data_IF_717127259845
#
_entry.id   IF_717127259845
#
_cell.length_a   1.000
_cell.length_b   1.000
_cell.length_c   1.000
_cell.angle_alpha   90.00
_cell.angle_beta   90.00
_cell.angle_gamma   90.00
#
_symmetry.space_group_name_H-M   'P 1'
#
loop_
_entity.id
_entity.type
_entity.pdbx_description
1 polymer ?
#
# COMPACT_ATOMS: atom_id res chain seq x y z
N UNK A 1 23.22 10.47 16.06
CA UNK A 1 22.52 10.01 14.31
C UNK A 1 23.08 11.16 13.30
N UNK A 2 24.28 11.49 13.76
CA UNK A 2 25.19 11.72 12.77
C UNK A 2 26.48 11.81 12.90
N UNK A 3 27.22 11.68 14.14
CA UNK A 3 28.12 11.35 14.93
C UNK A 3 28.71 9.78 15.05
N UNK A 4 27.72 8.92 14.75
CA UNK A 4 28.15 7.94 14.80
C UNK A 4 28.68 7.13 13.43
N UNK A 5 27.83 7.72 12.07
CA UNK A 5 28.44 7.79 10.78
C UNK A 5 29.69 8.20 10.37
N UNK A 6 30.13 9.48 11.31
CA UNK A 6 31.63 10.09 10.89
C UNK A 6 32.89 9.12 11.57
N UNK A 7 32.40 8.38 13.03
CA UNK A 7 32.90 7.70 14.00
C UNK A 7 33.02 6.69 13.46
N UNK A 8 32.51 5.74 12.61
CA UNK A 8 32.44 4.88 11.80
C UNK A 8 33.37 4.79 10.70
N UNK A 9 32.83 6.12 9.67
CA UNK A 9 34.24 6.31 8.87
C UNK A 9 35.62 6.30 8.75
N UNK A 10 35.53 7.27 10.33
CA UNK A 10 36.93 7.26 10.74
C UNK A 10 38.06 5.89 11.07
N UNK A 11 37.07 4.89 11.87
CA UNK A 11 37.50 3.70 12.21
C UNK A 11 37.83 2.74 10.99
N UNK A 12 36.71 2.70 10.00
CA UNK A 12 37.65 2.19 8.69
C UNK A 12 38.62 2.74 7.58
N UNK A 13 38.49 3.76 7.72
CA UNK A 13 39.79 4.66 7.23
C UNK A 13 40.82 4.34 8.07
N UNK A 14 41.04 4.32 9.67
CA UNK A 14 42.36 3.75 10.01
C UNK A 14 42.74 2.04 10.01
N UNK A 15 41.67 1.63 9.76
CA UNK A 15 41.43 0.05 9.43
C UNK A 15 41.97 -0.29 8.02
N UNK A 16 41.90 0.91 6.76
CA UNK A 16 42.47 0.40 5.74
C UNK A 16 43.89 0.98 5.57
N UNK A 17 44.14 2.36 6.46
CA UNK A 17 45.42 2.49 6.50
C UNK A 17 46.54 1.54 7.28
N UNK A 18 46.23 0.86 8.15
CA UNK A 18 46.82 0.13 8.94
C UNK A 18 46.93 -1.76 8.28
N UNK A 19 45.79 -1.87 7.12
CA UNK A 19 45.63 -2.90 6.32
C UNK A 19 44.55 -2.65 5.01
N UNK A 20 45.42 -2.25 3.89
CA UNK A 20 44.97 -1.51 2.65
C UNK A 20 43.46 -3.03 2.01
N UNK A 21 44.21 -4.15 2.13
CA UNK A 21 43.23 -5.15 1.98
C UNK A 21 42.75 -5.91 2.46
N UNK A 22 42.15 -5.59 3.89
CA UNK A 22 41.37 -6.05 4.51
C UNK A 22 39.77 -5.97 4.04
N UNK A 23 39.29 -6.65 3.59
CA UNK A 23 37.70 -6.64 3.11
C UNK A 23 36.75 -6.35 3.93
N UNK A 24 36.77 -6.62 4.86
CA UNK A 24 35.47 -5.99 5.96
C UNK A 24 36.06 -4.63 6.60
N UNK A 25 36.86 -3.93 6.01
CA UNK A 25 37.07 -2.29 6.65
C UNK A 25 36.32 -1.93 5.21
N UNK A 26 36.67 -2.16 3.73
CA UNK A 26 36.14 -1.50 2.68
C UNK A 26 34.80 -2.05 3.02
N UNK A 27 33.76 -3.14 3.14
CA UNK A 27 32.64 -3.10 3.35
C UNK A 27 32.16 -1.93 4.64
N UNK A 28 32.37 -2.22 5.70
CA UNK A 28 32.32 -0.81 6.70
C UNK A 28 32.19 0.57 6.23
N UNK A 29 33.27 0.91 5.54
CA UNK A 29 33.78 1.67 5.05
C UNK A 29 32.25 2.89 4.18
N UNK A 30 31.96 1.16 2.72
CA UNK A 30 30.95 1.65 1.99
C UNK A 30 29.36 2.03 3.42
N UNK A 31 29.23 1.15 3.35
CA UNK A 31 28.17 1.38 4.64
C UNK A 31 27.98 2.59 5.17
N UNK A 32 29.08 3.14 5.51
CA UNK A 32 29.17 4.55 6.37
C UNK A 32 29.02 5.74 5.84
N UNK A 33 29.61 5.39 4.38
CA UNK A 33 29.24 6.16 3.16
C UNK A 33 27.68 6.47 3.05
N UNK A 34 26.98 5.58 2.73
CA UNK A 34 25.44 5.32 2.16
C UNK A 34 24.40 6.91 2.67
N UNK A 35 25.03 6.99 3.84
CA UNK A 35 24.29 8.12 4.40
C UNK A 35 24.51 9.45 4.21
N UNK A 36 25.38 9.59 3.04
CA UNK A 36 26.05 11.06 2.44
C UNK A 36 25.46 11.72 1.57
N UNK A 37 24.38 11.01 0.56
CA UNK A 37 24.22 11.89 -0.40
C UNK A 37 24.77 11.57 -1.87
N UNK A 38 24.78 11.91 -3.01
CA UNK A 38 25.02 11.70 -4.30
C UNK A 38 26.11 11.19 -4.78
N UNK A 39 27.40 11.80 -4.26
CA UNK A 39 28.94 11.37 -4.10
C UNK A 39 29.01 10.56 -2.84
N UNK A 40 28.42 10.68 -1.97
CA UNK A 40 28.94 9.67 -1.12
C UNK A 40 28.88 7.81 -1.62
N UNK A 41 27.08 7.83 -2.38
CA UNK A 41 26.72 6.71 -2.74
C UNK A 41 28.09 5.88 -3.96
N UNK A 42 28.75 6.43 -4.80
CA UNK A 42 29.85 6.49 -5.70
C UNK A 42 31.04 5.66 -4.67
N UNK A 43 31.53 6.61 -3.81
CA UNK A 43 32.11 6.15 -2.92
C UNK A 43 31.65 4.70 -2.20
N UNK A 44 30.79 4.66 -1.78
CA UNK A 44 30.06 3.21 -1.36
C UNK A 44 30.28 2.42 -2.32
N UNK A 45 29.65 2.55 -2.92
CA UNK A 45 29.97 1.44 -4.35
C UNK A 45 31.18 1.43 -4.29
N UNK A 46 31.90 2.02 -4.63
CA UNK A 46 33.88 1.60 -4.79
C UNK A 46 34.23 0.57 -3.60
N UNK A 47 33.72 1.15 -2.65
CA UNK A 47 34.15 0.36 -1.47
C UNK A 47 33.54 -1.05 -1.42
N UNK A 48 32.26 -1.10 -1.60
CA UNK A 48 31.66 -2.93 -1.85
C UNK A 48 32.51 -3.52 -3.05
N UNK A 49 32.66 -3.08 -4.03
CA UNK A 49 33.76 -3.79 -5.34
C UNK A 49 34.74 -4.12 -4.76
N UNK A 50 35.49 -3.14 -3.94
CA UNK A 50 36.66 -3.37 -3.04
C UNK A 50 36.82 -4.96 -2.51
N UNK A 51 35.56 -4.62 -1.66
CA UNK A 51 35.57 -5.88 -0.58
C UNK A 51 35.14 -7.15 -1.34
N UNK A 52 34.54 -7.06 -2.25
CA UNK A 52 34.17 -8.19 -2.91
C UNK A 52 34.62 -8.66 -4.01
N UNK A 53 35.90 -7.83 -4.64
CA UNK A 53 36.92 -8.27 -5.11
C UNK A 53 38.03 -8.72 -4.25
N UNK A 54 38.47 -8.17 -3.04
CA UNK A 54 39.64 -9.16 -2.02
C UNK A 54 39.08 -10.52 -1.76
N UNK A 55 37.55 -10.71 -1.08
CA UNK A 55 36.77 -11.77 -0.65
C UNK A 55 35.73 -11.65 -1.48
N UNK A 56 35.58 -12.49 -2.37
CA UNK A 56 34.47 -13.09 -3.50
C UNK A 56 33.22 -13.50 -2.42
N UNK A 57 33.52 -14.12 -0.95
CA UNK A 57 32.53 -15.25 -0.37
C UNK A 57 31.97 -14.25 1.07
N UNK A 58 33.22 -13.06 1.03
CA UNK A 58 31.96 -11.73 1.76
C UNK A 58 30.48 -11.56 1.52
N UNK A 59 29.64 -12.35 1.71
CA UNK A 59 28.00 -12.41 1.42
C UNK A 59 27.35 -10.72 1.39
N UNK A 60 27.86 -10.18 2.32
CA UNK A 60 27.38 -9.37 2.96
C UNK A 60 27.99 -7.61 1.90
N UNK A 61 28.80 -7.80 1.18
CA UNK A 61 29.62 -7.04 0.29
C UNK A 61 28.07 -7.01 -1.18
N UNK A 62 28.27 -8.34 -1.48
CA UNK A 62 27.68 -8.33 -2.41
C UNK A 62 25.69 -8.30 -2.36
N UNK A 63 25.88 -8.32 -0.94
CA UNK A 63 24.04 -7.81 -0.52
C UNK A 63 24.28 -6.25 -0.55
N UNK A 64 25.37 -5.97 0.22
CA UNK A 64 25.64 -4.14 -0.12
C UNK A 64 25.40 -3.51 -1.75
N UNK A 65 25.71 -4.26 -2.54
CA UNK A 65 25.94 -3.83 -3.84
C UNK A 65 24.79 -3.76 -4.63
N UNK A 66 24.11 -5.21 -4.22
CA UNK A 66 22.76 -5.64 -4.49
C UNK A 66 21.59 -4.22 -4.05
N UNK A 67 21.86 -3.60 -2.93
CA UNK A 67 20.87 -2.91 -2.49
C UNK A 67 21.01 -1.45 -3.19
N UNK A 68 22.55 -1.10 -3.56
CA UNK A 68 22.63 -0.07 -4.25
C UNK A 68 22.61 0.53 -5.32
N UNK A 69 22.50 -1.16 -6.07
CA UNK A 69 22.19 -1.36 -7.74
C UNK A 69 20.57 -1.02 -7.97
N UNK A 70 19.93 -1.85 -7.05
CA UNK A 70 18.39 -1.90 -6.93
C UNK A 70 17.51 -0.15 -6.46
N UNK A 71 18.62 0.57 -5.56
CA UNK A 71 17.82 1.95 -5.08
C UNK A 71 17.97 2.85 -6.58
N UNK A 72 18.75 2.24 -7.91
CA UNK A 72 19.12 2.81 -9.29
C UNK A 72 18.37 2.91 -10.28
N UNK A 73 17.74 1.26 -9.63
CA UNK A 73 17.00 0.54 -10.88
C UNK A 73 17.44 -0.18 -11.74
N UNK A 74 18.79 -0.48 -11.59
CA UNK A 74 19.62 -1.27 -12.28
C UNK A 74 19.66 -3.20 -11.82
N UNK A 75 18.33 -3.29 -12.51
CA UNK A 75 17.57 -4.75 -11.82
C UNK A 75 18.90 -5.74 -12.14
N UNK A 76 19.25 -5.96 -13.19
CA UNK A 76 20.35 -6.49 -13.93
C UNK A 76 21.26 -6.99 -12.73
N UNK A 77 21.56 -5.61 -12.50
CA UNK A 77 23.07 -5.51 -11.51
C UNK A 77 22.72 -6.32 -9.95
N UNK A 78 21.60 -6.13 -9.44
CA UNK A 78 21.18 -5.71 -8.39
C UNK A 78 20.74 -7.46 -7.91
N UNK A 79 20.67 -8.11 -8.78
CA UNK A 79 20.02 -9.71 -8.98
C UNK A 79 21.36 -10.55 -9.03
N UNK A 80 21.78 -10.28 -9.87
CA UNK A 80 23.52 -10.67 -10.31
C UNK A 80 24.40 -10.37 -8.58
N UNK A 81 24.29 -9.32 -7.92
CA UNK A 81 24.78 -8.85 -6.75
C UNK A 81 23.70 -9.73 -5.32
N UNK A 82 22.71 -10.02 -5.31
CA UNK A 82 22.33 -10.75 -4.59
C UNK A 82 22.41 -12.22 -4.68
N UNK A 83 22.79 -12.82 -6.27
CA UNK A 83 22.66 -14.21 -6.87
C UNK A 83 24.26 -14.78 -5.91
N UNK A 84 25.06 -13.47 -5.92
CA UNK A 84 26.64 -13.87 -5.37
C UNK A 84 26.48 -14.08 -4.20
N UNK A 85 25.84 -12.96 -3.23
CA UNK A 85 25.26 -13.51 -1.86
C UNK A 85 24.97 -15.01 -0.93
N UNK A 86 24.00 -15.06 -1.85
CA UNK A 86 23.15 -15.93 -1.78
C UNK A 86 24.13 -17.71 -1.87
N UNK A 87 25.10 -17.15 -3.14
CA UNK A 87 26.15 -18.48 -3.26
C UNK A 87 27.12 -18.13 -2.23
N UNK A 88 27.82 -17.24 -2.03
CA UNK A 88 28.66 -17.15 -0.59
C UNK A 88 27.90 -16.69 0.58
N UNK A 89 26.81 -17.16 0.60
CA UNK A 89 26.08 -17.34 1.95
C UNK A 89 24.79 -17.81 1.74
N UNK A 90 24.17 -19.29 1.41
CA UNK A 90 22.70 -19.87 1.46
C UNK A 90 22.26 -19.32 2.62
N UNK A 91 22.66 -19.31 3.57
CA UNK A 91 21.59 -18.86 4.79
C UNK A 91 20.96 -16.87 4.85
N UNK A 92 21.78 -16.60 4.09
CA UNK A 92 21.47 -14.81 3.65
C UNK A 92 20.02 -14.94 3.72
N UNK A 93 18.72 -15.06 4.57
CA UNK A 93 17.47 -14.94 3.91
C UNK A 93 16.95 -13.55 3.58
N UNK A 94 17.57 -12.23 3.85
CA UNK A 94 17.77 -11.42 3.00
C UNK A 94 17.71 -11.36 1.91
N UNK A 95 18.85 -11.30 1.39
CA UNK A 95 19.28 -11.48 -0.53
C UNK A 95 18.24 -12.72 -0.95
N UNK A 96 17.60 -13.92 -0.25
CA UNK A 96 16.59 -14.56 -1.11
C UNK A 96 15.39 -13.48 -1.26
N UNK A 97 14.94 -12.50 0.39
CA UNK A 97 13.83 -12.13 0.13
C UNK A 97 13.73 -10.73 -0.99
N UNK A 98 15.35 -10.05 -1.32
CA UNK A 98 15.34 -9.03 -2.00
C UNK A 98 15.32 -9.31 -3.30
N UNK A 99 16.04 -10.20 -3.72
CA UNK A 99 15.87 -11.16 -5.19
C UNK A 99 14.49 -12.18 -5.45
N UNK A 100 13.91 -12.32 -4.35
CA UNK A 100 12.57 -12.66 -5.08
C UNK A 100 11.48 -11.32 -5.21
N UNK A 101 11.50 -10.06 -4.82
CA UNK A 101 10.94 -9.20 -4.57
C UNK A 101 11.18 -8.87 -6.24
N UNK A 102 12.58 -8.63 -7.00
CA UNK A 102 12.80 -8.62 -8.36
C UNK A 102 12.34 -8.93 -9.02
N UNK A 103 12.30 -10.48 -8.90
CA UNK A 103 11.42 -11.24 -9.92
C UNK A 103 10.51 -11.44 -9.38
N UNK A 104 9.80 -11.13 -8.65
CA UNK A 104 7.94 -10.50 -8.96
C UNK A 104 7.37 -9.43 -9.29
N UNK A 105 8.61 -8.45 -9.11
CA UNK A 105 8.37 -7.14 -10.54
C UNK A 105 8.08 -7.02 -11.69
N UNK A 106 9.15 -8.34 -12.33
CA UNK A 106 9.05 -8.51 -13.66
C UNK A 106 8.19 -9.26 -14.10
N UNK A 107 7.15 -10.20 -12.85
CA UNK A 107 6.20 -11.09 -13.27
C UNK A 107 6.83 -12.38 -13.68
N UNK A 108 7.98 -12.98 -12.89
CA UNK A 108 8.41 -14.28 -12.68
C UNK A 108 8.40 -14.69 -11.28
N UNK A 109 7.00 -14.95 -11.03
CA UNK A 109 5.92 -15.66 -9.88
C UNK A 109 6.62 -16.62 -9.79
N UNK A 110 7.02 -17.59 -10.68
CA UNK A 110 7.47 -18.94 -10.06
C UNK A 110 8.78 -19.12 -9.64
N UNK A 111 9.82 -18.38 -10.15
CA UNK A 111 11.15 -17.64 -9.61
C UNK A 111 11.30 -17.12 -8.20
N UNK A 112 10.25 -16.17 -7.79
CA UNK A 112 9.76 -15.67 -6.73
C UNK A 112 9.51 -16.05 -5.68
N UNK A 113 8.64 -17.07 -5.90
CA UNK A 113 7.90 -17.87 -4.98
C UNK A 113 9.27 -18.86 -4.58
N UNK A 114 10.27 -19.65 -5.10
CA UNK A 114 11.44 -20.49 -4.49
C UNK A 114 12.50 -19.49 -4.31
N UNK A 115 12.60 -18.38 -4.45
CA UNK A 115 13.50 -17.16 -3.68
C UNK A 115 13.09 -16.79 -2.06
N UNK A 116 11.36 -16.92 -2.06
CA UNK A 116 10.60 -16.86 -0.57
C UNK A 116 10.65 -17.79 0.28
N UNK A 117 10.58 -19.04 -0.51
CA UNK A 117 10.47 -20.42 0.04
C UNK A 117 11.89 -20.86 0.60
N UNK A 118 12.91 -20.27 -0.23
CA UNK A 118 14.29 -20.82 0.31
C UNK A 118 15.00 -19.71 1.15
N UNK A 119 14.51 -18.39 1.39
CA UNK A 119 14.63 -17.42 2.48
C UNK A 119 13.99 -18.38 3.85
N UNK A 120 12.74 -19.08 3.66
CA UNK A 120 12.17 -19.61 4.70
C UNK A 120 12.50 -20.88 5.43
N UNK A 121 13.09 -21.18 4.56
CA UNK A 121 13.87 -22.44 4.69
C UNK A 121 15.02 -22.05 5.66
N UNK A 122 15.50 -21.25 5.92
CA UNK A 122 16.47 -21.10 6.21
C UNK A 122 16.55 -19.86 7.66
N UNK A 123 15.19 -18.94 7.53
CA UNK A 123 14.73 -17.89 8.45
C UNK A 123 13.36 -18.33 8.39
N UNK A 124 12.47 -19.49 9.16
CA UNK A 124 10.89 -19.43 9.31
C UNK A 124 10.49 -18.10 9.72
N UNK A 125 11.25 -17.46 10.73
CA UNK A 125 10.25 -16.34 11.16
C UNK A 125 10.60 -14.78 11.08
N UNK A 126 11.04 -14.72 9.73
CA UNK A 126 11.34 -13.45 8.68
C UNK A 126 9.73 -13.00 8.29
N UNK A 127 8.93 -11.58 8.94
CA UNK A 127 7.93 -11.56 8.43
C UNK A 127 7.81 -10.76 7.57
N UNK A 128 8.78 -10.22 6.65
CA UNK A 128 9.00 -9.51 5.40
C UNK A 128 8.52 -10.80 4.25
N UNK A 129 9.14 -11.74 4.56
CA UNK A 129 9.05 -13.05 3.52
C UNK A 129 7.94 -13.43 3.32
N UNK A 130 7.43 -14.02 4.51
CA UNK A 130 6.11 -14.55 4.55
C UNK A 130 5.16 -13.25 4.25
N UNK A 131 5.23 -11.86 4.21
CA UNK A 131 4.68 -10.35 3.42
C UNK A 131 4.54 -10.88 1.97
N UNK A 132 5.92 -10.69 1.72
CA UNK A 132 6.11 -10.64 0.17
C UNK A 132 5.64 -12.15 -0.74
N UNK A 133 5.98 -12.76 0.15
CA UNK A 133 5.18 -14.51 -0.25
C UNK A 133 3.64 -14.43 -0.59
N UNK A 134 2.86 -13.83 0.26
CA UNK A 134 1.68 -13.44 0.14
C UNK A 134 0.90 -12.41 -0.72
N UNK A 135 2.26 -11.19 -1.12
CA UNK A 135 1.82 -10.88 -2.52
C UNK A 135 2.13 -11.44 -3.57
N UNK A 136 2.96 -12.49 -3.68
CA UNK A 136 3.34 -13.39 -4.60
C UNK A 136 2.09 -13.76 -5.14
N UNK A 137 1.46 -14.45 -3.88
CA UNK A 137 0.84 -15.48 -4.18
C UNK A 137 -0.91 -15.60 -4.55
N UNK A 138 -0.92 -13.77 -4.20
CA UNK A 138 -1.80 -13.12 -4.67
C UNK A 138 -2.23 -12.72 -6.01
N UNK A 139 -0.88 -12.37 -6.47
CA UNK A 139 -0.95 -12.11 -7.72
C UNK A 139 -1.06 -13.33 -8.94
N UNK A 140 -0.78 -14.35 -8.21
CA UNK A 140 -0.96 -15.42 -8.99
C UNK A 140 -2.57 -16.27 -8.70
N UNK A 141 -3.28 -15.55 -7.95
CA UNK A 141 -4.71 -15.77 -7.93
C UNK A 141 -5.16 -17.00 -6.35
N UNK A 142 -3.83 -17.18 -6.30
CA UNK A 142 -3.79 -18.58 -5.01
C UNK A 142 -4.23 -17.92 -3.51
N UNK A 143 -5.88 -17.23 -3.69
CA UNK A 143 -5.90 -15.99 -2.36
C UNK A 143 -6.14 -17.30 -0.87
N UNK A 144 -6.61 -18.01 -1.32
CA UNK A 144 -6.39 -18.92 0.67
C UNK A 144 -4.94 -18.89 1.11
N UNK A 145 -3.82 -19.09 0.20
CA UNK A 145 -2.67 -19.48 0.60
C UNK A 145 -2.01 -18.03 0.77
N UNK A 146 -2.35 -16.98 0.16
CA UNK A 146 -2.11 -15.93 0.38
C UNK A 146 -2.37 -15.01 1.69
N UNK A 147 -3.77 -15.34 2.18
CA UNK A 147 -4.05 -15.16 3.63
C UNK A 147 -3.30 -16.06 4.77
N UNK A 148 -2.88 -17.71 4.95
CA UNK A 148 -1.92 -18.34 5.00
C UNK A 148 -0.68 -17.62 5.43
N UNK A 149 -0.06 -17.16 4.49
CA UNK A 149 0.59 -16.24 4.51
C UNK A 149 0.73 -14.65 5.05
N UNK A 150 -0.22 -13.76 5.01
CA UNK A 150 -0.29 -12.65 5.71
C UNK A 150 -0.80 -12.77 7.40
N UNK A 151 -1.65 -13.81 7.50
CA UNK A 151 -1.74 -14.54 8.67
C UNK A 151 -0.18 -14.78 9.48
N UNK A 152 0.74 -15.69 9.17
CA UNK A 152 1.86 -15.51 9.67
C UNK A 152 2.93 -14.37 9.22
N UNK A 153 2.51 -14.06 8.47
CA UNK A 153 3.35 -12.33 8.64
C UNK A 153 2.97 -11.40 9.65
N UNK A 154 1.16 -11.33 10.09
CA UNK A 154 0.48 -10.65 10.98
C UNK A 154 1.04 -11.25 12.52
N UNK A 155 1.40 -12.35 12.51
CA UNK A 155 1.75 -13.31 13.62
C UNK A 155 2.93 -12.58 13.88
N UNK A 156 3.87 -12.30 13.36
CA UNK A 156 5.57 -12.04 13.71
C UNK A 156 5.65 -10.31 13.73
N UNK A 157 5.17 -9.74 13.22
CA UNK A 157 4.81 -8.01 12.97
C UNK A 157 3.21 -7.59 12.67
N UNK A 158 2.74 -7.47 14.07
CA UNK A 158 1.33 -7.13 14.46
C UNK A 158 0.67 -5.80 13.66
N UNK A 159 1.76 -4.84 13.68
CA UNK A 159 2.03 -3.41 12.98
C UNK A 159 1.84 -3.20 12.06
N UNK A 160 2.72 -4.09 10.98
CA UNK A 160 2.54 -4.33 9.37
C UNK A 160 0.93 -3.55 8.57
N UNK A 161 0.96 -2.53 8.72
CA UNK A 161 -0.26 -1.89 7.82
C UNK A 161 -0.24 -2.18 6.46
N UNK A 162 0.65 -2.15 6.13
CA UNK A 162 0.50 -3.01 4.30
C UNK A 162 0.41 -4.10 4.28
N UNK A 163 1.19 -5.38 4.88
CA UNK A 163 0.57 -6.62 5.10
C UNK A 163 -0.90 -6.93 5.60
N UNK A 164 -1.56 -6.05 6.72
CA UNK A 164 -2.70 -6.05 7.06
C UNK A 164 -3.59 -5.50 5.74
N UNK A 165 -3.27 -4.13 5.15
CA UNK A 165 -4.09 -4.06 3.99
C UNK A 165 -4.40 -5.33 3.08
N UNK A 166 -3.00 -5.76 2.49
CA UNK A 166 -2.55 -6.44 1.60
C UNK A 166 -3.87 -7.83 1.56
N UNK A 167 -3.98 -8.12 3.28
CA UNK A 167 -4.85 -9.40 3.45
C UNK A 167 -6.29 -9.03 3.35
N UNK A 168 -6.41 -7.53 3.95
CA UNK A 168 -8.15 -6.81 3.97
C UNK A 168 -8.69 -6.85 2.52
N UNK A 169 -7.60 -6.59 1.49
CA UNK A 169 -8.09 -6.76 -0.04
C UNK A 169 -8.39 -7.83 -0.71
N UNK A 170 -7.50 -9.09 -0.22
CA UNK A 170 -7.42 -10.52 -0.43
C UNK A 170 -9.12 -10.87 0.27
N UNK A 171 -9.43 -10.91 1.42
CA UNK A 171 -10.55 -10.99 2.28
C UNK A 171 -12.33 -10.75 1.31
N UNK A 172 -11.58 -9.27 1.01
CA UNK A 172 -12.46 -8.35 0.12
C UNK A 172 -13.14 -9.45 -1.81
N UNK A 173 -11.51 -9.72 -2.03
CA UNK A 173 -11.92 -10.51 -2.80
C UNK A 173 -12.55 -12.09 -3.27
N UNK A 174 -12.38 -12.27 -1.71
CA UNK A 174 -12.95 -13.76 -1.53
C UNK A 174 -14.72 -13.84 -1.19
N UNK A 175 -14.91 -12.42 -0.91
CA UNK A 175 -16.52 -12.49 -0.34
C UNK A 175 -16.67 -12.06 0.42
N UNK A 176 -15.59 -12.62 1.62
CA UNK A 176 -15.69 -12.01 3.10
C UNK A 176 -15.72 -10.82 3.29
N UNK A 177 -16.50 -10.10 2.95
CA UNK A 177 -16.53 -8.98 2.99
C UNK A 177 -16.53 -7.85 4.75
N UNK A 178 -17.29 -8.79 5.69
CA UNK A 178 -16.91 -8.26 7.15
C UNK A 178 -16.14 -7.86 7.56
N UNK A 179 -14.96 -9.10 7.54
CA UNK A 179 -14.05 -9.10 7.73
C UNK A 179 -12.77 -7.96 6.94
N UNK A 180 -12.89 -8.38 5.66
CA UNK A 180 -12.37 -7.66 4.74
C UNK A 180 -12.39 -5.65 5.04
N UNK A 181 -13.22 -5.19 5.39
CA UNK A 181 -13.66 -3.91 5.45
C UNK A 181 -13.36 -3.62 6.77
N UNK A 182 -13.36 -4.32 7.90
CA UNK A 182 -12.60 -3.70 9.32
C UNK A 182 -11.59 -4.04 9.31
N UNK A 183 -10.28 -5.02 8.58
CA UNK A 183 -8.98 -5.03 8.27
C UNK A 183 -8.43 -3.70 7.15
N UNK A 184 -9.66 -3.58 6.18
CA UNK A 184 -9.37 -2.59 5.20
C UNK A 184 -8.91 -0.91 6.12
N UNK A 185 -9.55 -0.66 6.92
CA UNK A 185 -8.75 0.26 7.93
C UNK A 185 -7.55 0.75 8.50
N UNK A 186 -6.52 -0.30 8.42
CA UNK A 186 -5.40 -0.63 8.48
C UNK A 186 -5.19 0.67 7.15
N UNK A 187 -5.55 0.88 6.22
CA UNK A 187 -5.14 1.57 5.27
C UNK A 187 -4.74 3.27 5.53
N UNK A 188 -5.57 3.60 6.67
CA UNK A 188 -4.46 4.40 7.24
C UNK A 188 -3.44 4.65 7.56
N UNK A 189 -2.69 4.01 8.21
CA UNK A 189 -1.66 3.47 8.32
C UNK A 189 -0.19 3.34 7.57
N UNK A 190 -0.77 3.16 6.20
CA UNK A 190 0.25 2.44 4.90
C UNK A 190 0.02 4.05 4.10
N UNK A 191 1.78 3.85 3.26
CA UNK A 191 2.13 4.91 2.99
C UNK A 191 1.61 6.17 2.21
N UNK A 192 0.78 4.93 1.77
CA UNK A 192 -0.24 5.73 0.59
C UNK A 192 -1.54 6.68 0.66
N UNK A 193 -1.82 6.08 2.50
CA UNK A 193 -3.11 7.42 2.88
C UNK A 193 -2.83 7.72 4.28
N UNK A 194 -1.40 7.48 4.45
CA UNK A 194 -0.52 8.42 6.06
C UNK A 194 -0.88 9.79 5.47
N UNK A 195 -1.53 10.93 6.81
CA UNK A 195 -1.69 11.80 6.27
C UNK A 195 -3.21 12.61 5.71
N UNK A 196 -3.95 11.31 5.00
CA UNK A 196 -4.91 11.41 4.04
C UNK A 196 -6.29 11.93 4.93
N UNK A 197 -6.43 11.30 6.14
CA UNK A 197 -7.22 11.02 6.99
C UNK A 197 -7.73 12.11 7.79
N UNK A 198 -8.96 13.12 6.78
CA UNK A 198 -9.04 14.51 7.14
C UNK A 198 -9.82 14.14 8.66
N UNK A 199 -9.86 13.22 9.45
CA UNK A 199 -10.58 13.02 10.44
C UNK A 199 -10.47 14.08 11.90
N UNK A 200 -9.86 15.02 11.62
CA UNK A 200 -9.75 16.08 12.59
C UNK A 200 -10.03 16.33 13.77
N UNK A 201 -11.06 17.29 14.24
CA UNK A 201 -11.52 17.22 15.72
C UNK A 201 -13.16 16.54 15.84
N UNK A 202 -13.32 16.71 14.52
CA UNK A 202 -15.00 16.12 14.53
C UNK A 202 -14.87 14.33 14.50
N UNK A 203 -15.75 14.07 15.55
CA UNK A 203 -15.73 12.77 16.21
C UNK A 203 -16.24 11.73 14.44
N UNK A 204 -15.47 10.36 14.64
CA UNK A 204 -15.93 9.58 13.64
C UNK A 204 -17.08 9.23 13.68
N UNK A 205 -18.48 8.92 13.14
CA UNK A 205 -19.75 8.53 12.86
C UNK A 205 -19.37 6.89 13.02
N UNK A 206 -20.46 5.72 13.60
CA UNK A 206 -20.32 5.02 14.62
C UNK A 206 -21.68 4.40 14.43
N UNK A 207 -22.15 3.36 14.25
CA UNK A 207 -23.53 2.81 14.37
C UNK A 207 -23.95 2.94 15.71
N UNK A 208 -23.32 2.67 16.52
CA UNK A 208 -23.78 2.52 17.89
C UNK A 208 -23.27 3.91 18.96
N UNK A 209 -23.03 4.58 18.20
CA UNK A 209 -22.01 6.17 19.03
C UNK A 209 -23.20 7.27 19.11
N UNK A 210 -23.72 7.38 17.43
CA UNK A 210 -24.58 8.78 16.63
C UNK A 210 -25.85 9.26 17.38
N UNK A 211 -26.37 10.28 18.12
CA UNK A 211 -27.36 10.58 18.16
C UNK A 211 -28.82 10.42 17.08
N UNK A 212 -30.15 10.36 17.41
CA UNK A 212 -30.97 10.60 16.14
C UNK A 212 -30.54 11.75 15.39
N UNK A 213 -30.92 12.34 14.03
CA UNK A 213 -31.11 13.34 13.43
C UNK A 213 -29.92 14.18 13.46
N UNK A 214 -28.36 13.26 14.03
CA UNK A 214 -27.28 13.78 14.12
C UNK A 214 -27.03 14.01 12.32
N UNK A 215 -26.09 15.37 12.15
CA UNK A 215 -25.13 15.51 10.48
C UNK A 215 -24.17 14.78 10.75
N UNK A 216 -24.13 13.63 9.73
CA UNK A 216 -23.00 13.00 9.29
C UNK A 216 -22.61 13.44 8.00
N UNK A 217 -20.93 13.93 8.05
CA UNK A 217 -20.57 14.39 7.05
C UNK A 217 -19.66 12.62 6.33
N UNK A 218 -20.29 12.50 5.21
CA UNK A 218 -19.46 11.23 4.04
C UNK A 218 -18.49 11.95 3.40
N UNK A 219 -17.51 11.34 3.25
CA UNK A 219 -16.09 11.84 2.60
C UNK A 219 -15.82 11.25 1.37
N UNK A 220 -15.62 11.30 0.13
CA UNK A 220 -15.21 10.93 -1.01
C UNK A 220 -13.51 10.67 -0.52
N UNK A 221 -12.52 9.72 -0.14
CA UNK A 221 -11.51 9.79 -0.33
C UNK A 221 -10.57 9.02 -1.73
N UNK A 222 -11.70 8.40 -2.69
CA UNK A 222 -10.58 7.42 -3.39
C UNK A 222 -11.50 8.49 -4.72
N UNK A 223 -10.94 7.10 -6.09
CA UNK A 223 -11.34 7.47 -7.23
C UNK A 223 -12.81 7.61 -7.50
N UNK A 224 -12.94 7.66 -8.47
CA UNK A 224 -14.69 8.14 -9.48
C UNK A 224 -15.16 6.98 -8.99
N UNK A 225 -14.67 6.15 -9.53
CA UNK A 225 -15.23 4.67 -9.76
C UNK A 225 -15.75 4.16 -8.47
N UNK A 226 -14.89 4.30 -6.84
CA UNK A 226 -14.64 4.25 -5.62
C UNK A 226 -16.08 4.95 -4.90
N UNK A 227 -16.34 6.45 -5.19
CA UNK A 227 -16.91 7.31 -5.33
C UNK A 227 -18.85 7.03 -5.73
N UNK A 228 -18.69 6.78 -7.08
CA UNK A 228 -19.82 6.04 -7.60
C UNK A 228 -20.74 5.20 -7.29
N UNK A 229 -19.29 3.74 -6.62
CA UNK A 229 -19.84 2.33 -6.03
C UNK A 229 -20.49 2.49 -4.52
N UNK A 230 -20.03 3.31 -3.97
CA UNK A 230 -19.73 3.52 -2.52
C UNK A 230 -21.03 4.66 -1.35
N UNK A 231 -21.30 5.50 -2.35
CA UNK A 231 -22.11 6.89 -2.53
C UNK A 231 -23.33 6.09 -1.83
N UNK A 232 -23.81 4.70 -2.54
CA UNK A 232 -25.20 3.92 -2.06
C UNK A 232 -25.47 3.77 -1.09
N UNK A 233 -24.18 3.48 -0.13
CA UNK A 233 -24.22 3.74 1.23
C UNK A 233 -25.03 5.14 2.02
N UNK A 234 -25.06 5.80 1.10
CA UNK A 234 -25.90 6.98 2.23
C UNK A 234 -27.08 6.88 2.14
N UNK A 235 -28.02 6.52 1.74
CA UNK A 235 -29.21 5.53 1.84
C UNK A 235 -29.58 4.45 3.21
N UNK A 236 -28.16 4.50 3.77
CA UNK A 236 -28.37 3.54 4.96
C UNK A 236 -28.11 4.13 6.22
N UNK A 237 -27.64 5.39 6.12
CA UNK A 237 -26.98 6.24 6.97
C UNK A 237 -28.97 6.79 7.06
N UNK A 238 -29.20 7.69 6.38
CA UNK A 238 -30.25 8.13 6.36
C UNK A 238 -31.43 7.46 6.50
N UNK A 239 -31.28 5.84 6.63
CA UNK A 239 -32.55 5.08 7.26
C UNK A 239 -31.94 5.21 8.86
N UNK A 240 -30.97 5.32 9.09
CA UNK A 240 -30.48 5.31 10.35
C UNK A 240 -30.65 6.32 10.95
N UNK A 241 -31.71 7.61 10.31
CA UNK A 241 -32.31 8.80 11.27
C UNK A 241 -30.80 9.83 11.36
N UNK A 242 -30.05 9.74 10.42
CA UNK A 242 -29.16 10.50 9.91
C UNK A 242 -29.51 11.58 8.39
N UNK A 243 -28.76 12.94 8.53
CA UNK A 243 -28.57 13.95 8.29
C UNK A 243 -27.59 14.02 7.55
N UNK A 244 -27.68 12.84 6.16
CA UNK A 244 -26.32 13.31 5.39
C UNK A 244 -26.12 14.08 4.18
N UNK A 245 -24.82 14.44 4.53
CA UNK A 245 -24.12 15.71 3.68
C UNK A 245 -22.85 14.79 3.22
N UNK A 246 -23.07 14.94 1.57
CA UNK A 246 -21.84 14.36 0.90
C UNK A 246 -20.76 15.40 0.26
N UNK A 247 -19.21 14.56 0.49
CA UNK A 247 -18.68 15.75 -0.27
C UNK A 247 -18.06 14.83 -1.42
N UNK A 248 -18.10 15.46 -2.26
CA UNK A 248 -17.43 14.56 -2.90
C UNK A 248 -16.63 15.32 -4.69
N UNK A 249 -15.53 15.03 -5.11
CA UNK A 249 -15.22 15.56 -6.40
C UNK A 249 -15.82 16.40 -7.41
N UNK A 250 -15.66 17.72 -7.82
CA UNK A 250 -16.18 18.77 -8.16
C UNK A 250 -17.12 17.84 -9.53
N UNK A 251 -16.02 17.20 -10.40
CA UNK A 251 -16.61 16.55 -11.75
C UNK A 251 -17.78 15.58 -10.98
N UNK A 252 -18.12 15.18 -10.08
CA UNK A 252 -19.20 13.91 -9.75
C UNK A 252 -20.32 14.94 -8.76
N UNK A 253 -20.34 15.92 -8.58
CA UNK A 253 -21.07 16.77 -7.97
C UNK A 253 -22.57 17.18 -8.18
N UNK A 254 -22.88 16.77 -9.59
CA UNK A 254 -24.02 17.09 -10.15
C UNK A 254 -24.74 15.90 -10.37
N UNK A 255 -23.67 14.47 -10.49
CA UNK A 255 -24.42 13.42 -10.50
C UNK A 255 -25.04 13.11 -9.01
N UNK A 256 -23.75 13.15 -8.07
CA UNK A 256 -24.41 12.93 -6.85
C UNK A 256 -25.46 13.97 -6.29
N UNK A 257 -25.82 14.89 -6.73
CA UNK A 257 -27.29 15.54 -6.11
C UNK A 257 -28.62 14.68 -6.42
N UNK A 258 -28.15 13.74 -7.11
CA UNK A 258 -29.55 12.71 -7.01
C UNK A 258 -29.79 11.48 -6.64
N UNK A 259 -28.73 11.48 -5.32
CA UNK A 259 -28.67 10.38 -4.36
C UNK A 259 -29.61 10.66 -3.15
N UNK A 260 -30.65 9.71 -3.37
CA UNK A 260 -31.48 9.37 -2.31
C UNK A 260 -31.05 9.40 -1.06
N UNK A 261 -31.28 9.68 0.13
CA UNK A 261 -30.91 9.98 1.56
C UNK A 261 -29.33 11.08 1.81
N UNK A 262 -29.54 11.87 0.81
CA UNK A 262 -28.48 12.99 0.88
C UNK A 262 -28.94 14.64 0.83
N UNK A 263 -28.81 14.88 1.93
CA UNK A 263 -29.50 16.31 1.98
C UNK A 263 -28.65 17.47 1.25
N UNK A 264 -27.24 17.31 1.18
CA UNK A 264 -26.36 18.50 0.79
C UNK A 264 -25.42 17.14 0.05
N UNK A 265 -24.93 18.16 -1.15
CA UNK A 265 -23.69 17.74 -1.72
C UNK A 265 -22.73 18.60 -1.90
N UNK A 266 -21.79 18.75 -1.23
CA UNK A 266 -20.02 19.72 -1.36
C UNK A 266 -18.61 19.06 -2.49
N UNK A 267 -18.36 20.02 -2.52
CA UNK A 267 -17.06 19.69 -3.28
C UNK A 267 -16.38 19.52 -2.55
N UNK A 268 -15.26 18.38 -2.70
CA UNK A 268 -13.89 18.23 -2.09
C UNK A 268 -12.76 19.30 -2.55
N UNK A 269 -12.08 20.22 -1.56
CA UNK A 269 -11.10 21.05 -1.32
C UNK A 269 -12.52 22.49 -1.05
N UNK A 270 -13.78 22.48 -1.45
CA UNK A 270 -14.16 23.81 -1.37
C UNK A 270 -13.91 24.63 0.02
N UNK A 271 -13.96 25.76 0.01
CA UNK A 271 -13.36 26.63 1.11
C UNK A 271 -14.42 26.55 2.16
N UNK A 272 -16.04 26.14 2.31
CA UNK A 272 -16.59 25.63 3.80
C UNK A 272 -17.28 24.90 3.44
N UNK A 273 -16.75 23.54 4.69
CA UNK A 273 -17.78 22.71 4.67
C UNK A 273 -19.30 22.79 6.07
N UNK A 274 -20.16 22.48 5.53
CA UNK A 274 -21.39 22.86 6.28
C UNK A 274 -21.06 22.30 7.90
N UNK A 275 -21.84 22.31 8.82
CA UNK A 275 -21.69 21.96 10.23
C UNK A 275 -22.03 20.63 10.25
N UNK A 276 -21.58 20.08 11.03
CA UNK A 276 -21.86 18.15 10.73
C UNK A 276 -21.49 17.82 12.75
N UNK A 277 -21.97 16.73 12.99
CA UNK A 277 -21.54 16.66 14.63
C UNK A 277 -20.68 15.58 14.11
N UNK A 278 -20.83 14.61 13.25
CA UNK A 278 -20.01 13.36 13.09
C UNK A 278 -19.07 13.24 11.31
N UNK A 279 -18.28 12.66 10.79
CA UNK A 279 -17.97 12.37 9.96
C UNK A 279 -17.43 10.87 9.52
N UNK A 280 -16.90 10.61 8.36
CA UNK A 280 -16.82 8.93 7.52
C UNK A 280 -16.36 9.18 6.39
N UNK A 281 -15.23 8.62 6.55
CA UNK A 281 -14.66 8.20 5.28
C UNK A 281 -15.59 7.13 4.11
N UNK A 282 -15.80 7.79 3.01
CA UNK A 282 -17.22 6.64 2.67
C UNK A 282 -16.68 5.30 2.21
N UNK A 283 -15.46 5.22 1.94
CA UNK A 283 -14.77 3.01 1.74
C UNK A 283 -14.82 2.62 3.19
N UNK A 284 -15.15 3.50 4.27
CA UNK A 284 -15.37 2.99 6.16
C UNK A 284 -16.92 2.67 6.29
N UNK A 285 -17.91 3.10 5.17
CA UNK A 285 -19.35 3.08 5.22
C UNK A 285 -19.54 1.29 5.41
N UNK A 286 -18.94 0.11 4.53
CA UNK A 286 -19.12 -0.79 4.05
C UNK A 286 -18.68 -1.36 5.77
N UNK A 287 -17.36 -1.20 6.27
CA UNK A 287 -17.40 -1.77 7.78
C UNK A 287 -18.37 -1.46 8.59
N UNK A 288 -18.57 -0.29 8.89
CA UNK A 288 -19.50 0.55 10.01
C UNK A 288 -20.91 -0.01 9.60
N UNK A 289 -21.42 -0.52 8.29
CA UNK A 289 -22.81 -1.42 8.44
C UNK A 289 -22.48 -3.19 8.31
N UNK A 290 -21.30 -3.41 8.70
CA UNK A 290 -21.09 -4.78 8.83
C UNK A 290 -21.00 -5.25 7.47
N UNK A 291 -21.29 -4.97 6.64
CA UNK A 291 -21.58 -5.49 5.32
C UNK A 291 -21.03 -6.58 4.66
N UNK A 292 -22.06 -7.60 4.41
CA UNK A 292 -22.21 -9.00 4.03
C UNK A 292 -22.43 -8.92 2.43
N UNK A 293 -22.65 -10.00 1.31
CA UNK A 293 -23.06 -10.16 0.31
C UNK A 293 -24.72 -9.87 0.12
N UNK A 294 -25.28 -10.32 1.30
CA UNK A 294 -26.61 -9.94 1.09
C UNK A 294 -27.28 -8.67 1.50
N UNK A 295 -26.18 -7.55 2.46
CA UNK A 295 -26.71 -6.41 3.10
C UNK A 295 -26.44 -5.62 1.90
N UNK A 296 -25.65 -5.70 0.98
CA UNK A 296 -24.94 -4.82 0.18
C UNK A 296 -26.04 -3.90 -0.44
N UNK A 297 -26.27 -2.31 -0.58
CA UNK A 297 -26.91 -1.47 -1.10
C UNK A 297 -27.02 -2.32 -2.57
N UNK A 298 -28.06 -2.59 -3.00
CA UNK A 298 -28.39 -3.43 -4.46
C UNK A 298 -29.63 -2.57 -5.15
N UNK A 299 -30.58 -1.47 -4.58
CA UNK A 299 -31.49 -1.39 -5.25
C UNK A 299 -31.13 -0.10 -6.35
N UNK A 300 -31.65 -0.41 -7.34
CA UNK A 300 -31.31 0.76 -8.38
C UNK A 300 -32.49 1.31 -9.09
N UNK A 301 -32.69 2.36 -9.48
CA UNK A 301 -31.33 3.21 -9.54
C UNK A 301 -30.88 3.69 -8.68
N UNK A 302 -30.12 3.72 -7.84
CA UNK A 302 -29.52 5.20 -6.40
C UNK A 302 -29.06 6.00 -6.89
N UNK A 303 -28.39 6.12 -8.43
CA UNK A 303 -28.27 7.46 -8.84
C UNK A 303 -28.97 8.29 -10.42
N UNK A 304 -29.31 8.97 -10.32
CA UNK A 304 -30.44 9.25 -11.54
C UNK A 304 -29.30 10.29 -12.58
N UNK A 305 -28.94 10.11 -13.88
CA UNK A 305 -28.53 11.59 -14.96
C UNK A 305 -29.62 12.42 -14.78
N UNK A 306 -29.09 13.96 -14.20
CA UNK A 306 -30.45 14.99 -14.67
C UNK A 306 -30.94 14.87 -15.67
N UNK A 307 -32.32 15.49 -15.97
CA UNK A 307 -33.05 14.88 -16.98
C UNK A 307 -32.79 16.07 -18.13
N UNK A 308 -32.32 17.01 -17.94
CA UNK A 308 -31.78 17.71 -18.96
C UNK A 308 -30.74 17.37 -19.81
N UNK A 309 -29.71 16.88 -19.17
CA UNK A 309 -28.49 15.69 -19.40
C UNK A 309 -29.09 14.78 -21.02
N UNK A 310 -29.94 14.02 -19.62
CA UNK A 310 -30.17 13.08 -20.77
C UNK A 310 -31.36 13.42 -21.94
N UNK A 311 -31.92 14.68 -21.90
CA UNK A 311 -32.80 14.97 -23.23
C UNK A 311 -31.59 15.24 -24.13
N UNK A 312 -30.26 16.65 -23.96
CA UNK A 312 -29.28 16.65 -24.90
C UNK A 312 -28.38 15.29 -25.19
N UNK A 313 -27.95 14.42 -24.53
CA UNK A 313 -27.84 13.41 -24.83
C UNK A 313 -28.56 12.47 -26.09
N UNK A 314 -29.34 12.39 -25.54
CA UNK A 314 -30.88 12.04 -26.68
C UNK A 314 -30.63 12.33 -28.26
N UNK A 315 -30.95 13.70 -27.60
CA UNK A 315 -30.40 14.93 -29.17
C UNK A 315 -29.64 14.36 -29.92
N UNK A 316 -28.15 14.37 -29.57
CA UNK A 316 -26.78 14.51 -29.95
C UNK A 316 -26.54 12.84 -30.39
N UNK A 317 -27.30 11.50 -29.54
CA UNK A 317 -27.51 10.36 -30.31
C UNK A 317 -28.24 10.69 -31.71
N UNK A 318 -29.61 10.92 -32.09
CA UNK A 318 -30.58 10.79 -32.47
C UNK A 318 -29.80 11.57 -33.97
N UNK A 319 -28.93 12.52 -33.73
CA UNK A 319 -28.16 12.58 -34.66
C UNK A 319 -27.25 12.22 -35.43
N UNK A 320 -26.49 11.54 -34.74
CA UNK A 320 -25.28 10.29 -34.97
C UNK A 320 -26.47 9.09 -35.69
N UNK A 321 -27.45 8.74 -35.49
CA UNK A 321 -28.17 7.78 -35.95
C UNK A 321 -28.51 7.68 -37.05
N UNK A 322 -28.65 8.39 -38.19
CA UNK A 322 -28.91 8.91 -39.46
C UNK A 322 -30.22 8.28 -39.78
N UNK A 323 -30.94 8.90 -40.86
CA UNK A 323 -32.13 8.53 -40.96
C UNK A 323 -32.32 6.90 -41.35
N UNK A 324 -33.38 6.35 -40.56
CA UNK A 324 -33.07 5.11 -40.50
C UNK A 324 -34.10 4.61 -42.15
#
# INVERSE_FOLDING_TARGET
>A
TTGDFDAARSRARLALELAPDLAPAHLNLGLALQGGGASAAAGAEACFRRAAALDPNLADAHQALGQLHQGRGEDDAAMECYRQAIRANPGMAEAHCNLGNILRERLDLAAAMAQYDAGLTVAPDIAALHANKGVALHELGRFDDALVSYDRALALDPEDAECRRNRAMTLLLLGRLAEGWQAYEARWRTARFKGQDRGGKVPRWTAAGAEPGATVLVRAEQGFGDTIQFARYAALLAAADQHVILECPATLRRLMTSLDGVIQVVEQGGDRLPGHDYQIPLMSLPAAFATDLATIPADVPYLRAPDRDRADWRRRLDKLAGPR
#
